data_IF_831915585561
#
_entry.id   IF_831915585561
#
_cell.length_a   1.000
_cell.length_b   1.000
_cell.length_c   1.000
_cell.angle_alpha   90.00
_cell.angle_beta   90.00
_cell.angle_gamma   90.00
#
_symmetry.space_group_name_H-M   'P 1'
#
loop_
_entity.id
_entity.type
_entity.pdbx_description
1 polymer ?
#
# COMPACT_ATOMS: atom_id res chain seq x y z
N UNK A 1 -20.77 46.65 -85.12
CA UNK A 1 -21.93 45.68 -85.27
C UNK A 1 -21.31 44.00 -84.66
N UNK A 2 -21.64 43.66 -83.52
CA UNK A 2 -21.31 42.23 -83.17
C UNK A 2 -20.39 42.24 -82.35
N UNK A 3 -21.07 41.58 -81.35
CA UNK A 3 -20.22 40.82 -79.93
C UNK A 3 -20.52 39.25 -80.25
N UNK A 4 -18.88 39.07 -79.44
CA UNK A 4 -18.91 37.68 -79.43
C UNK A 4 -17.86 37.53 -77.84
N UNK A 5 -18.25 37.15 -76.64
CA UNK A 5 -18.22 36.35 -76.37
C UNK A 5 -17.07 35.63 -75.79
N UNK A 6 -17.11 35.40 -73.99
CA UNK A 6 -16.18 34.84 -73.44
C UNK A 6 -15.52 33.30 -73.65
N UNK A 7 -14.58 33.03 -73.51
CA UNK A 7 -14.06 31.62 -73.48
C UNK A 7 -13.16 31.56 -72.34
N UNK A 8 -12.96 31.13 -71.46
CA UNK A 8 -11.78 30.98 -70.35
C UNK A 8 -11.66 29.50 -70.09
N UNK A 9 -10.96 28.92 -70.68
CA UNK A 9 -10.75 27.38 -70.57
C UNK A 9 -10.22 26.85 -69.57
N UNK A 10 -11.03 25.57 -68.65
CA UNK A 10 -11.05 25.07 -67.72
C UNK A 10 -9.83 23.92 -67.81
N UNK A 11 -8.40 23.95 -66.77
CA UNK A 11 -8.11 23.41 -66.83
C UNK A 11 -7.91 22.78 -65.64
N UNK A 12 -8.05 21.47 -65.50
CA UNK A 12 -8.61 20.32 -64.15
C UNK A 12 -7.18 20.25 -64.23
N UNK A 13 -6.30 20.63 -62.77
CA UNK A 13 -5.37 20.33 -62.48
C UNK A 13 -5.86 18.99 -61.04
N UNK A 14 -5.61 17.58 -61.69
CA UNK A 14 -5.71 16.70 -60.54
C UNK A 14 -4.49 16.95 -59.94
N UNK A 15 -5.19 16.98 -58.52
CA UNK A 15 -4.14 16.75 -57.14
C UNK A 15 -3.74 15.47 -56.85
N UNK A 16 -2.69 14.86 -57.65
CA UNK A 16 -1.93 13.88 -56.90
C UNK A 16 -1.41 13.88 -55.56
N UNK A 17 -2.01 13.80 -54.26
CA UNK A 17 -1.83 14.00 -53.33
C UNK A 17 -0.78 12.52 -52.84
N UNK A 18 0.41 13.23 -52.84
CA UNK A 18 1.62 12.18 -52.59
C UNK A 18 1.49 12.58 -51.13
N UNK A 19 0.84 11.47 -50.41
CA UNK A 19 0.95 10.95 -49.37
C UNK A 19 2.46 10.17 -48.77
N UNK A 20 3.05 11.20 -48.04
CA UNK A 20 4.27 10.73 -47.75
C UNK A 20 3.76 9.38 -46.50
N UNK A 21 4.95 8.43 -46.29
CA UNK A 21 4.20 7.44 -45.19
C UNK A 21 4.47 8.55 -44.08
N UNK A 22 3.76 7.93 -43.30
CA UNK A 22 3.77 8.98 -41.72
C UNK A 22 4.64 7.67 -41.05
N UNK A 23 5.80 8.05 -41.33
CA UNK A 23 6.90 7.42 -40.12
C UNK A 23 6.10 7.48 -38.94
N UNK A 24 5.37 6.34 -38.39
CA UNK A 24 4.96 6.26 -37.40
C UNK A 24 6.74 5.81 -36.43
N UNK A 25 6.84 6.73 -35.82
CA UNK A 25 8.19 7.02 -34.99
C UNK A 25 7.55 5.40 -34.04
N UNK A 26 7.79 4.42 -34.04
CA UNK A 26 7.90 3.48 -32.79
C UNK A 26 8.33 4.27 -31.05
N UNK A 27 7.23 5.00 -30.45
CA UNK A 27 7.81 5.22 -29.41
C UNK A 27 7.98 4.21 -28.58
N UNK A 28 9.67 3.89 -28.95
CA UNK A 28 10.87 2.61 -27.99
C UNK A 28 10.47 2.92 -26.58
N UNK A 29 9.41 2.66 -25.92
CA UNK A 29 9.33 3.10 -24.30
C UNK A 29 10.08 3.32 -23.95
N UNK A 30 10.81 4.21 -22.77
CA UNK A 30 12.32 4.59 -22.24
C UNK A 30 12.55 3.40 -21.63
N UNK A 31 13.45 2.85 -21.38
CA UNK A 31 14.09 1.59 -20.84
C UNK A 31 15.07 1.93 -19.89
N UNK A 32 14.70 3.10 -18.48
CA UNK A 32 15.87 3.39 -17.50
C UNK A 32 16.08 2.47 -16.63
N UNK A 33 16.99 2.99 -16.15
CA UNK A 33 17.65 2.17 -14.92
C UNK A 33 18.09 3.59 -13.91
N UNK A 34 18.50 3.23 -12.51
CA UNK A 34 18.89 4.00 -11.69
C UNK A 34 19.04 3.62 -10.48
N UNK A 35 20.09 2.06 -10.24
CA UNK A 35 20.80 2.02 -8.94
C UNK A 35 22.04 2.05 -8.96
N UNK A 36 22.28 2.84 -7.25
CA UNK A 36 23.02 3.30 -7.32
C UNK A 36 23.58 1.81 -6.38
N UNK A 37 24.64 1.37 -6.51
CA UNK A 37 25.15 0.27 -6.25
C UNK A 37 25.70 0.30 -4.75
N UNK A 38 25.13 -0.42 -4.03
CA UNK A 38 26.07 0.23 -2.46
C UNK A 38 27.69 -0.79 -2.44
N UNK A 39 28.87 0.02 -1.68
CA UNK A 39 29.77 -0.87 -1.72
C UNK A 39 29.75 -1.79 -0.79
N UNK A 40 30.77 -2.62 -1.76
CA UNK A 40 30.62 -4.44 -0.76
C UNK A 40 30.88 -4.10 0.75
N UNK A 41 31.92 -3.43 1.24
CA UNK A 41 32.09 -3.26 2.90
C UNK A 41 30.58 -3.00 3.46
N UNK A 42 30.10 -1.63 2.92
CA UNK A 42 28.43 -1.09 3.70
C UNK A 42 27.25 -2.55 3.03
N UNK A 43 27.29 -3.24 1.91
CA UNK A 43 26.65 -3.97 2.36
C UNK A 43 26.36 -5.37 2.86
N UNK A 44 28.20 -5.82 3.66
CA UNK A 44 28.34 -6.37 3.93
C UNK A 44 28.11 -6.35 5.39
N UNK A 45 28.08 -5.06 6.03
CA UNK A 45 28.23 -4.66 7.20
C UNK A 45 26.31 -4.60 7.40
N UNK A 46 25.64 -4.76 6.59
CA UNK A 46 24.04 -5.00 6.82
C UNK A 46 24.17 -6.46 7.78
N UNK A 47 22.55 -6.36 8.67
CA UNK A 47 22.39 -7.44 9.21
C UNK A 47 21.96 -8.48 8.29
N UNK A 48 22.62 -9.90 8.34
CA UNK A 48 22.09 -10.70 7.22
C UNK A 48 20.94 -11.52 7.96
N UNK A 49 19.57 -12.51 7.25
CA UNK A 49 18.65 -13.01 7.35
C UNK A 49 19.26 -14.53 7.90
N UNK A 50 19.12 -14.83 9.05
CA UNK A 50 19.21 -16.08 9.47
C UNK A 50 18.30 -16.93 8.71
N UNK A 51 19.21 -18.25 8.30
CA UNK A 51 18.27 -19.30 7.46
C UNK A 51 17.29 -19.69 8.16
N UNK A 52 16.36 -19.80 7.22
CA UNK A 52 14.89 -20.32 8.08
C UNK A 52 14.48 -21.74 8.15
N UNK A 53 15.62 -22.26 7.10
CA UNK A 53 15.06 -24.42 6.71
C UNK A 53 16.08 -24.65 6.24
N UNK A 54 16.77 -25.70 6.92
CA UNK A 54 17.89 -27.03 6.36
C UNK A 54 16.50 -27.54 5.86
N UNK A 55 16.04 -27.94 4.77
CA UNK A 55 15.26 -28.60 4.29
C UNK A 55 15.19 -28.34 2.51
N UNK A 56 14.19 -29.55 2.19
CA UNK A 56 13.75 -29.67 0.83
C UNK A 56 12.00 -28.08 0.46
N UNK A 57 12.98 -27.28 -0.49
CA UNK A 57 12.06 -26.07 -0.84
C UNK A 57 11.37 -26.56 -1.87
N UNK A 58 9.87 -26.37 -1.81
CA UNK A 58 8.84 -26.64 -2.57
C UNK A 58 9.52 -26.30 -4.13
N UNK A 59 9.19 -27.66 -5.42
CA UNK A 59 9.49 -26.95 -6.62
C UNK A 59 9.65 -25.68 -7.34
N UNK A 60 7.84 -25.14 -6.82
CA UNK A 60 7.20 -24.12 -7.38
C UNK A 60 6.98 -23.02 -6.74
N UNK A 61 7.20 -21.85 -6.78
CA UNK A 61 6.17 -20.98 -6.19
C UNK A 61 6.27 -19.24 -6.89
N UNK A 62 5.15 -18.95 -7.55
CA UNK A 62 4.84 -17.96 -7.93
C UNK A 62 3.71 -17.13 -6.86
N UNK A 63 4.28 -15.88 -6.29
CA UNK A 63 3.45 -14.30 -5.69
C UNK A 63 3.00 -14.10 -6.38
N UNK A 64 3.30 -13.72 -7.86
CA UNK A 64 2.55 -13.01 -8.72
C UNK A 64 1.29 -12.46 -8.77
N UNK A 65 0.42 -13.50 -8.09
CA UNK A 65 -1.21 -12.92 -7.99
C UNK A 65 -1.63 -11.99 -7.02
N UNK A 66 -0.56 -11.26 -6.27
CA UNK A 66 -0.70 -10.03 -5.15
C UNK A 66 0.45 -9.54 -5.84
N UNK A 67 0.77 -9.34 -6.69
CA UNK A 67 1.80 -8.15 -7.09
C UNK A 67 0.41 -7.24 -7.88
N UNK A 68 1.09 -6.55 -8.39
CA UNK A 68 0.78 -5.22 -8.99
C UNK A 68 0.62 -5.39 -10.50
N UNK A 69 -0.07 -5.06 -11.68
CA UNK A 69 0.29 -5.20 -13.18
C UNK A 69 1.68 -4.26 -13.11
N UNK A 70 2.50 -4.77 -14.07
CA UNK A 70 3.94 -4.18 -14.16
C UNK A 70 3.86 -2.39 -14.74
N UNK A 71 4.59 -1.68 -13.78
CA UNK A 71 4.07 -0.35 -14.49
C UNK A 71 5.18 -0.04 -14.69
N UNK A 72 5.62 1.25 -15.41
CA UNK A 72 6.30 1.94 -16.25
C UNK A 72 6.56 2.96 -16.30
N UNK A 73 8.53 2.80 -15.19
CA UNK A 73 9.00 3.98 -15.39
C UNK A 73 9.56 4.98 -16.21
N UNK A 74 9.58 4.84 -17.42
CA UNK A 74 9.89 5.61 -18.45
C UNK A 74 11.55 5.94 -18.44
N UNK A 75 11.94 7.41 -18.68
CA UNK A 75 13.43 7.98 -18.61
C UNK A 75 13.85 8.02 -17.38
N UNK A 76 13.04 7.74 -16.54
CA UNK A 76 13.10 8.18 -14.82
C UNK A 76 14.22 7.25 -14.13
N UNK A 77 15.27 7.64 -13.05
CA UNK A 77 16.20 6.69 -12.61
C UNK A 77 15.74 6.33 -11.54
N UNK A 78 14.31 5.60 -11.37
CA UNK A 78 13.34 5.66 -10.32
C UNK A 78 13.03 3.69 -10.00
N UNK A 79 13.96 3.02 -11.07
CA UNK A 79 13.79 1.63 -10.26
C UNK A 79 13.58 0.95 -9.09
N UNK A 80 14.30 1.74 -8.30
CA UNK A 80 14.36 1.37 -6.92
C UNK A 80 12.79 1.86 -6.28
N UNK A 81 12.40 2.63 -6.69
CA UNK A 81 11.58 3.15 -6.00
C UNK A 81 10.12 2.46 -6.41
N UNK A 82 10.38 1.73 -7.60
CA UNK A 82 9.16 1.33 -8.68
C UNK A 82 9.65 -0.63 -8.00
N UNK A 83 11.05 -0.71 -7.63
CA UNK A 83 11.16 -2.18 -6.92
C UNK A 83 10.62 -1.94 -5.34
N UNK A 84 10.71 -0.73 -4.58
CA UNK A 84 10.85 -0.89 -3.20
C UNK A 84 9.25 -0.47 -3.02
N UNK A 85 8.92 0.79 -3.80
CA UNK A 85 7.42 1.48 -3.40
C UNK A 85 6.11 0.77 -3.83
N UNK A 86 6.52 0.65 -5.32
CA UNK A 86 5.43 -0.14 -6.53
C UNK A 86 5.43 -1.22 -5.86
N UNK A 87 6.20 -2.64 -6.62
CA UNK A 87 5.94 -3.77 -6.58
C UNK A 87 6.18 -4.26 -5.20
N UNK A 88 6.80 -3.76 -4.29
CA UNK A 88 7.27 -4.54 -2.36
C UNK A 88 6.07 -4.08 -1.62
N UNK A 89 5.64 -3.15 -1.80
CA UNK A 89 4.75 -2.36 -0.42
C UNK A 89 3.10 -2.73 -1.08
N UNK A 90 3.10 -2.92 -2.38
CA UNK A 90 1.49 -3.27 -2.91
C UNK A 90 1.59 -4.76 -2.85
N UNK A 91 2.11 -5.82 -2.98
CA UNK A 91 2.22 -6.88 -2.40
C UNK A 91 2.11 -6.87 -1.33
N UNK A 92 2.80 -6.52 -0.84
CA UNK A 92 2.64 -6.79 1.54
C UNK A 92 1.40 -6.11 1.51
N UNK A 93 1.19 -5.22 1.17
CA UNK A 93 -0.57 -5.08 1.70
C UNK A 93 -1.26 -5.79 1.02
N UNK A 94 -1.51 -6.12 -0.36
CA UNK A 94 -2.15 -7.01 -0.93
C UNK A 94 -2.32 -8.97 -0.32
N UNK A 95 -1.36 -8.81 0.15
CA UNK A 95 -0.96 -9.96 0.54
C UNK A 95 -1.65 -9.70 2.10
N UNK A 96 -1.38 -9.36 2.94
CA UNK A 96 -2.15 -8.66 4.79
C UNK A 96 -3.46 -8.62 4.39
N UNK A 97 -4.30 -8.40 3.23
CA UNK A 97 -5.26 -8.13 2.89
C UNK A 97 -6.24 -8.65 2.34
N UNK A 98 -5.71 -10.07 1.50
CA UNK A 98 -5.69 -11.02 0.86
C UNK A 98 -6.43 -10.76 -0.69
N UNK A 99 -5.70 -9.11 -1.38
CA UNK A 99 -6.06 -8.78 -2.34
C UNK A 99 -5.52 -9.55 -3.44
N UNK A 100 -6.21 -10.09 -4.17
CA UNK A 100 -5.55 -10.88 -5.51
C UNK A 100 -5.86 -9.92 -6.74
N UNK A 101 -4.84 -9.70 -7.72
CA UNK A 101 -4.75 -8.76 -8.24
C UNK A 101 -5.00 -6.70 -8.20
N UNK A 102 -4.24 -6.67 -7.13
CA UNK A 102 -4.57 -5.88 -6.97
C UNK A 102 -4.80 -4.54 -7.94
N UNK A 103 -5.75 -3.69 -8.01
CA UNK A 103 -6.49 -2.46 -8.93
C UNK A 103 -5.57 -1.78 -8.64
N UNK A 104 -5.79 -0.36 -9.47
CA UNK A 104 -4.76 0.51 -9.51
C UNK A 104 -4.84 1.81 -8.27
N UNK A 105 -6.06 1.70 -7.59
CA UNK A 105 -5.97 2.38 -5.88
C UNK A 105 -5.31 1.39 -5.15
N UNK A 106 -4.91 -0.03 -5.16
CA UNK A 106 -4.54 -0.70 -4.38
C UNK A 106 -2.56 -0.68 -4.21
N UNK A 107 -2.29 0.38 -5.82
CA UNK A 107 -0.92 0.57 -5.97
C UNK A 107 -0.44 1.42 -5.02
N UNK A 108 1.12 1.53 -4.47
CA UNK A 108 1.50 2.02 -3.56
C UNK A 108 2.65 2.97 -4.37
N UNK A 109 3.05 4.46 -4.49
CA UNK A 109 3.91 5.57 -5.19
C UNK A 109 5.30 5.01 -5.08
N UNK A 110 5.73 4.79 -6.79
CA UNK A 110 7.20 4.80 -6.00
C UNK A 110 7.65 5.86 -6.57
N UNK A 111 6.93 6.96 -7.08
CA UNK A 111 7.67 8.51 -6.95
C UNK A 111 7.93 8.96 -5.73
N UNK A 112 7.06 8.57 -4.11
CA UNK A 112 6.77 8.82 -2.83
C UNK A 112 8.21 7.81 -2.27
N UNK A 113 8.72 7.34 -2.88
CA UNK A 113 9.99 6.64 -1.71
C UNK A 113 11.25 7.48 -3.00
N UNK A 114 11.07 7.26 -4.45
CA UNK A 114 12.38 7.82 -4.89
C UNK A 114 12.67 9.21 -5.04
N UNK A 115 11.51 9.99 -4.95
CA UNK A 115 11.73 11.59 -4.96
C UNK A 115 12.58 11.87 -3.67
N UNK A 116 11.64 11.08 -2.05
CA UNK A 116 12.71 11.13 -1.55
C UNK A 116 14.12 10.91 -1.01
N UNK A 117 14.61 10.16 -1.55
CA UNK A 117 15.99 9.32 -1.29
C UNK A 117 16.96 9.34 -2.27
N UNK A 118 16.32 9.96 -3.87
CA UNK A 118 16.95 9.95 -4.80
C UNK A 118 18.94 10.89 -4.90
N UNK A 119 19.85 10.59 -5.08
CA UNK A 119 21.10 11.03 -4.69
C UNK A 119 21.05 12.04 -6.22
N UNK A 120 20.44 13.16 -6.25
CA UNK A 120 20.96 14.57 -7.47
C UNK A 120 19.87 15.38 -7.12
N UNK A 121 20.20 15.95 -8.51
CA UNK A 121 19.13 17.16 -8.40
C UNK A 121 18.21 17.17 -9.82
N UNK A 122 18.47 15.90 -10.30
CA UNK A 122 17.48 15.67 -11.82
C UNK A 122 16.96 14.52 -11.51
N UNK A 123 16.02 13.99 -12.41
CA UNK A 123 14.90 12.85 -12.32
C UNK A 123 15.69 11.61 -13.07
N UNK A 124 17.40 11.75 -14.05
CA UNK A 124 17.82 10.90 -14.32
C UNK A 124 19.01 10.36 -12.57
N UNK A 125 18.76 10.71 -11.67
CA UNK A 125 19.78 10.46 -10.45
C UNK A 125 19.00 8.89 -10.19
N UNK A 126 19.84 8.56 -9.66
CA UNK A 126 19.49 7.11 -9.04
C UNK A 126 19.29 6.99 -7.64
N UNK A 127 19.42 5.82 -7.04
CA UNK A 127 19.15 5.59 -5.67
C UNK A 127 19.26 4.23 -5.17
N UNK A 128 20.09 4.00 -3.82
CA UNK A 128 20.31 3.31 -3.56
C UNK A 128 18.60 2.02 -2.75
N UNK A 129 19.13 0.92 -3.27
CA UNK A 129 17.81 -0.05 -2.27
C UNK A 129 17.63 0.05 -0.93
N UNK A 130 19.13 0.41 -0.46
CA UNK A 130 19.19 0.15 1.47
C UNK A 130 18.12 1.52 1.91
N UNK A 131 18.52 2.81 1.14
CA UNK A 131 17.48 3.92 1.58
C UNK A 131 16.40 3.79 1.44
N UNK A 132 15.98 3.21 0.15
CA UNK A 132 14.63 3.14 -0.32
C UNK A 132 13.66 1.88 1.13
N UNK A 133 14.68 1.00 1.60
CA UNK A 133 14.35 -0.01 2.57
C UNK A 133 14.04 0.91 3.75
N UNK A 134 15.07 1.70 4.30
CA UNK A 134 15.27 2.26 5.20
C UNK A 134 14.48 3.65 5.38
N UNK A 135 14.16 4.19 4.21
CA UNK A 135 13.14 5.06 3.84
C UNK A 135 11.52 4.76 4.15
N UNK A 136 10.96 3.29 3.91
CA UNK A 136 10.15 2.65 4.20
C UNK A 136 9.77 2.12 5.39
N UNK A 137 11.04 1.97 6.13
CA UNK A 137 10.55 1.50 7.61
C UNK A 137 10.57 2.40 8.52
N UNK A 138 11.34 3.74 8.16
CA UNK A 138 11.32 4.96 9.30
C UNK A 138 10.01 5.67 9.15
N UNK A 139 9.73 6.29 7.54
CA UNK A 139 8.52 6.71 7.53
C UNK A 139 7.38 6.43 6.57
N UNK A 140 7.79 4.86 5.79
CA UNK A 140 6.45 4.58 5.00
C UNK A 140 6.40 4.29 3.89
N UNK A 141 4.87 4.48 3.21
CA UNK A 141 4.98 4.15 1.91
C UNK A 141 3.59 5.10 1.58
N UNK A 142 3.04 5.52 0.59
CA UNK A 142 1.57 6.13 0.22
C UNK A 142 1.13 5.47 -0.86
N UNK A 143 -0.33 5.42 -0.51
CA UNK A 143 -0.80 5.12 -2.06
C UNK A 143 -0.93 5.46 -3.44
N UNK A 144 -0.26 5.05 -4.92
CA UNK A 144 -0.01 6.06 -5.87
C UNK A 144 -1.07 7.24 -6.31
N UNK A 145 -2.66 7.03 -5.43
CA UNK A 145 -3.46 8.27 -5.72
C UNK A 145 -3.03 9.38 -5.09
N UNK A 146 -2.52 9.25 -3.48
CA UNK A 146 -1.83 10.20 -2.83
C UNK A 146 -0.77 10.95 -3.00
N UNK A 147 0.08 9.82 -4.06
CA UNK A 147 1.23 10.66 -4.37
C UNK A 147 1.40 10.17 -5.61
N UNK A 148 1.02 11.12 -6.95
CA UNK A 148 0.98 9.82 -8.30
C UNK A 148 2.65 10.20 -8.91
N UNK A 149 2.78 9.17 -9.43
CA UNK A 149 3.93 8.40 -10.50
C UNK A 149 3.81 9.72 -11.59
N UNK A 150 4.78 11.06 -11.63
CA UNK A 150 4.87 11.54 -13.25
C UNK A 150 6.07 11.34 -13.61
N UNK A 151 6.86 11.24 -14.32
CA UNK A 151 8.03 10.66 -15.15
C UNK A 151 8.81 11.86 -14.64
N UNK A 152 8.89 13.37 -15.10
CA UNK A 152 9.16 14.33 -15.41
C UNK A 152 9.20 15.21 -13.88
N UNK A 153 8.87 14.43 -13.22
CA UNK A 153 8.48 15.57 -11.79
C UNK A 153 9.27 14.27 -10.43
N UNK A 154 10.10 14.80 -9.74
CA UNK A 154 10.69 14.15 -8.78
C UNK A 154 10.92 15.37 -7.47
N UNK A 155 10.27 16.63 -7.28
CA UNK A 155 10.44 16.84 -6.53
C UNK A 155 9.87 16.34 -4.95
N UNK A 156 10.20 16.39 -3.89
CA UNK A 156 10.17 15.66 -2.56
C UNK A 156 8.50 16.11 -2.64
N UNK A 157 8.43 14.67 -1.33
CA UNK A 157 6.86 14.77 -1.34
C UNK A 157 7.06 16.19 0.03
N UNK A 158 5.24 16.69 -0.21
CA UNK A 158 5.73 17.73 0.91
C UNK A 158 4.75 16.78 2.86
N UNK A 159 5.97 17.77 3.73
CA UNK A 159 5.80 17.33 5.03
C UNK A 159 4.96 16.54 5.48
N UNK A 160 3.27 17.10 5.41
CA UNK A 160 1.87 16.33 5.81
C UNK A 160 1.84 14.95 5.41
N UNK A 161 2.34 14.56 4.04
CA UNK A 161 2.35 13.16 3.87
C UNK A 161 2.66 11.88 4.34
N UNK A 162 3.64 12.70 5.12
CA UNK A 162 4.24 11.55 6.31
C UNK A 162 3.78 11.14 7.43
N UNK A 163 2.45 11.33 7.91
CA UNK A 163 1.01 10.91 8.54
C UNK A 163 0.67 9.88 7.49
N UNK A 164 0.41 9.76 6.27
CA UNK A 164 -0.57 9.00 5.32
C UNK A 164 0.43 7.96 5.29
N UNK A 165 1.84 7.64 5.45
CA UNK A 165 2.69 7.02 4.96
C UNK A 165 3.06 6.17 6.22
N UNK A 166 2.72 6.57 7.28
CA UNK A 166 3.47 5.56 8.48
C UNK A 166 2.48 4.39 8.84
N UNK A 167 1.34 4.33 8.00
CA UNK A 167 0.43 3.28 8.35
C UNK A 167 0.85 2.20 7.56
N UNK A 168 1.67 2.32 6.84
CA UNK A 168 2.34 1.34 5.92
C UNK A 168 4.01 1.13 5.88
N UNK A 169 4.25 1.26 6.78
CA UNK A 169 5.94 0.75 6.98
C UNK A 169 6.21 -0.93 7.01
N UNK A 170 7.81 -1.03 6.84
CA UNK A 170 8.34 -2.41 6.90
C UNK A 170 8.80 -2.31 8.88
N UNK A 171 8.38 -3.29 9.26
CA UNK A 171 9.42 -3.65 10.63
C UNK A 171 11.06 -3.79 10.19
N UNK A 172 11.27 -4.06 9.49
CA UNK A 172 12.79 -4.86 8.95
C UNK A 172 13.05 -4.90 8.10
N UNK A 173 14.74 -4.64 7.27
CA UNK A 173 15.15 -5.53 6.22
C UNK A 173 16.49 -6.12 6.58
N UNK A 174 16.48 -7.00 5.63
CA UNK A 174 17.91 -8.18 5.82
C UNK A 174 18.55 -8.25 4.48
N UNK A 175 19.68 -8.06 4.26
CA UNK A 175 20.46 -8.79 2.77
C UNK A 175 20.36 -10.13 3.26
N UNK A 176 20.55 -10.93 1.81
CA UNK A 176 20.14 -12.59 1.79
C UNK A 176 21.86 -12.76 2.12
N UNK A 177 22.24 -14.08 2.20
CA UNK A 177 23.68 -14.45 2.15
C UNK A 177 24.59 -14.36 0.63
N UNK A 178 25.85 -14.00 0.84
CA UNK A 178 26.24 -14.10 -0.93
C UNK A 178 26.27 -15.60 -1.24
N UNK A 179 26.88 -16.45 -0.22
CA UNK A 179 27.67 -17.41 -0.20
C UNK A 179 25.74 -18.51 -0.35
N UNK A 180 25.50 -19.28 -1.39
CA UNK A 180 24.03 -19.59 -1.81
C UNK A 180 23.18 -18.70 -1.96
N UNK A 181 23.00 -17.67 -2.32
CA UNK A 181 22.06 -16.43 -2.58
C UNK A 181 20.73 -17.19 -3.48
N UNK A 182 21.06 -17.78 -4.42
CA UNK A 182 19.84 -18.67 -5.07
C UNK A 182 19.15 -19.46 -4.21
N UNK A 183 19.61 -20.03 -3.66
CA UNK A 183 18.57 -21.08 -2.06
C UNK A 183 17.98 -19.73 -1.53
N UNK A 184 18.94 -18.88 -0.88
CA UNK A 184 18.30 -18.07 0.12
C UNK A 184 16.92 -17.27 -0.88
N UNK A 185 17.05 -17.06 -1.74
CA UNK A 185 15.92 -16.11 -2.97
C UNK A 185 14.94 -16.74 -2.30
N UNK A 186 15.02 -18.52 -2.80
CA UNK A 186 14.09 -19.31 -2.79
C UNK A 186 13.38 -19.78 -1.77
N UNK A 187 14.51 -19.55 -0.93
CA UNK A 187 13.71 -20.01 0.36
C UNK A 187 12.65 -18.69 1.10
N UNK A 188 13.42 -17.56 1.02
CA UNK A 188 12.32 -16.56 1.56
C UNK A 188 11.40 -16.62 0.41
N UNK A 189 10.68 -16.71 -0.69
CA UNK A 189 10.11 -16.74 -1.53
C UNK A 189 9.10 -18.04 -0.75
N UNK A 190 9.77 -19.07 -0.55
CA UNK A 190 8.62 -19.95 -0.45
C UNK A 190 8.38 -19.79 1.30
N UNK A 191 8.64 -18.46 2.11
CA UNK A 191 7.88 -18.11 3.35
C UNK A 191 7.01 -16.65 2.42
N UNK A 192 6.89 -17.05 1.48
CA UNK A 192 5.78 -15.85 0.80
C UNK A 192 6.60 -13.88 1.12
N UNK A 193 8.02 -14.14 1.19
CA UNK A 193 8.73 -12.76 1.27
C UNK A 193 9.35 -12.47 0.02
N UNK A 194 8.57 -11.64 -1.16
CA UNK A 194 9.66 -11.31 -2.40
C UNK A 194 10.76 -11.12 -1.62
N UNK A 195 11.61 -10.77 -2.68
CA UNK A 195 13.09 -10.10 -2.87
C UNK A 195 13.74 -9.58 -3.54
N UNK A 196 13.62 -7.93 -3.10
CA UNK A 196 14.26 -7.07 -4.24
C UNK A 196 15.68 -7.26 -4.06
N UNK A 197 16.07 -7.59 -5.49
CA UNK A 197 17.14 -8.20 -5.69
C UNK A 197 17.83 -6.22 -6.81
N UNK A 198 19.53 -6.52 -6.22
CA UNK A 198 19.93 -5.33 -7.68
C UNK A 198 20.47 -6.65 -8.45
N UNK A 199 20.51 -6.11 -9.84
CA UNK A 199 21.23 -7.06 -10.95
C UNK A 199 21.72 -6.41 -11.62
N UNK A 200 23.24 -6.65 -12.39
CA UNK A 200 24.07 -6.11 -13.63
C UNK A 200 23.00 -6.12 -15.11
N UNK A 201 22.84 -5.16 -15.17
CA UNK A 201 22.15 -5.35 -16.90
C UNK A 201 23.09 -5.05 -17.94
N UNK A 202 22.69 -5.26 -19.23
CA UNK A 202 23.67 -5.91 -20.06
C UNK A 202 22.84 -4.94 -21.80
N UNK A 203 23.70 -4.93 -22.56
CA UNK A 203 22.56 -4.78 -23.88
C UNK A 203 21.50 -5.88 -24.24
N UNK A 204 21.83 -6.88 -24.42
CA UNK A 204 20.83 -7.95 -24.40
C UNK A 204 19.86 -8.26 -23.45
N UNK A 205 19.92 -7.66 -22.02
CA UNK A 205 18.68 -7.58 -21.44
C UNK A 205 17.64 -6.25 -21.96
N UNK A 206 18.36 -5.10 -22.37
CA UNK A 206 17.21 -4.02 -22.65
C UNK A 206 16.44 -4.52 -24.06
N UNK A 207 17.40 -5.41 -25.20
CA UNK A 207 16.91 -5.79 -26.16
C UNK A 207 15.97 -6.82 -26.20
N UNK A 208 16.02 -7.68 -24.92
CA UNK A 208 15.16 -9.08 -24.66
C UNK A 208 13.91 -8.82 -24.76
N UNK A 209 13.07 -9.25 -25.72
CA UNK A 209 11.56 -9.00 -25.96
C UNK A 209 10.76 -10.58 -25.50
N UNK A 210 11.53 -11.43 -24.76
CA UNK A 210 10.47 -12.54 -24.01
C UNK A 210 10.71 -13.88 -24.58
N UNK A 211 10.14 -15.06 -24.80
CA UNK A 211 10.14 -16.21 -25.32
C UNK A 211 11.14 -17.03 -24.25
N UNK A 212 11.65 -16.63 -23.45
CA UNK A 212 12.15 -17.86 -22.36
C UNK A 212 12.44 -17.09 -21.35
N UNK A 213 13.84 -18.05 -20.49
CA UNK A 213 14.44 -17.53 -19.78
C UNK A 213 15.79 -16.32 -20.64
N UNK A 214 15.35 -15.08 -19.77
CA UNK A 214 17.07 -14.33 -19.69
C UNK A 214 17.67 -15.13 -19.58
N UNK A 215 18.87 -14.93 -20.39
CA UNK A 215 20.17 -15.90 -20.01
C UNK A 215 21.92 -14.44 -20.38
N UNK A 216 22.30 -14.43 -19.67
CA UNK A 216 23.73 -13.30 -20.02
C UNK A 216 24.67 -14.09 -20.62
N UNK A 217 25.35 -14.01 -21.27
CA UNK A 217 26.54 -14.63 -22.02
C UNK A 217 28.09 -14.16 -21.77
N UNK A 218 28.46 -15.05 -20.81
CA UNK A 218 29.34 -14.25 -19.82
C UNK A 218 30.51 -13.74 -20.16
N UNK A 219 30.93 -14.16 -21.74
CA UNK A 219 31.79 -13.36 -22.47
C UNK A 219 31.62 -12.18 -22.81
N UNK A 220 30.36 -11.59 -22.51
CA UNK A 220 30.42 -9.83 -23.12
C UNK A 220 30.35 -9.25 -21.56
N UNK A 221 31.58 -8.90 -21.66
CA UNK A 221 31.91 -8.34 -19.96
C UNK A 221 31.26 -6.74 -20.10
N UNK A 222 30.86 -6.19 -21.13
CA UNK A 222 30.08 -4.61 -21.21
C UNK A 222 28.69 -4.78 -20.22
N UNK A 223 28.92 -3.98 -19.47
CA UNK A 223 27.99 -4.04 -18.23
C UNK A 223 27.52 -2.43 -18.72
N UNK A 224 26.16 -2.14 -18.93
CA UNK A 224 26.11 -0.86 -19.01
C UNK A 224 25.40 -0.18 -17.75
N UNK A 225 24.66 -0.97 -16.57
CA UNK A 225 24.23 0.05 -15.56
C UNK A 225 23.97 -1.19 -15.25
N UNK A 226 23.08 -0.72 -13.71
CA UNK A 226 22.88 -1.75 -12.67
C UNK A 226 21.17 -1.52 -12.11
N UNK A 227 20.62 -2.22 -11.94
CA UNK A 227 19.04 -2.15 -12.42
C UNK A 227 18.38 -2.61 -11.08
N UNK A 228 17.21 -2.49 -10.84
CA UNK A 228 16.44 -3.10 -8.73
C UNK A 228 15.24 -3.48 -9.83
N UNK A 229 14.58 -4.38 -9.21
CA UNK A 229 13.52 -5.70 -9.61
C UNK A 229 13.39 -6.17 -8.25
N UNK A 230 11.91 -6.80 -8.62
CA UNK A 230 11.40 -7.31 -7.57
C UNK A 230 11.38 -8.98 -7.90
N UNK A 231 12.16 -10.04 -6.91
CA UNK A 231 11.65 -11.45 -7.42
C UNK A 231 10.26 -12.05 -6.89
N UNK A 232 9.57 -12.60 -7.54
CA UNK A 232 8.12 -12.75 -7.13
C UNK A 232 7.89 -14.39 -6.82
N UNK A 233 8.94 -15.05 -7.80
CA UNK A 233 9.02 -16.43 -8.05
C UNK A 233 10.17 -17.37 -8.23
N UNK A 234 9.64 -18.49 -8.51
CA UNK A 234 10.68 -19.46 -9.13
C UNK A 234 9.91 -20.98 -9.60
N UNK A 235 10.65 -21.32 -10.62
CA UNK A 235 10.39 -22.70 -11.04
C UNK A 235 11.51 -23.80 -11.34
N UNK A 236 12.21 -24.91 -10.40
CA UNK A 236 12.81 -25.78 -10.84
C UNK A 236 13.16 -26.52 -12.09
N UNK A 237 11.64 -26.46 -12.50
CA UNK A 237 11.24 -27.12 -13.79
C UNK A 237 12.17 -26.41 -15.01
N UNK A 238 11.59 -25.16 -14.92
CA UNK A 238 12.44 -24.36 -15.72
C UNK A 238 13.59 -23.75 -15.32
N UNK A 239 13.91 -23.70 -14.26
CA UNK A 239 15.34 -23.45 -13.62
C UNK A 239 15.60 -22.15 -13.88
N UNK A 240 14.72 -21.28 -13.11
CA UNK A 240 14.49 -19.55 -13.40
C UNK A 240 13.68 -19.20 -12.31
N UNK A 241 14.06 -17.58 -11.82
CA UNK A 241 13.33 -16.82 -10.99
C UNK A 241 12.18 -16.08 -11.67
N UNK A 242 11.47 -15.87 -11.20
CA UNK A 242 10.12 -15.27 -12.07
C UNK A 242 10.42 -13.69 -11.20
N UNK A 243 10.86 -12.73 -11.96
CA UNK A 243 10.96 -11.56 -12.01
C UNK A 243 10.06 -10.52 -12.36
N UNK A 244 9.43 -9.50 -11.35
CA UNK A 244 8.81 -8.38 -11.66
C UNK A 244 9.31 -7.38 -12.05
N UNK A 245 9.18 -6.19 -13.16
CA UNK A 245 10.12 -5.29 -14.39
C UNK A 245 9.36 -3.91 -13.80
N UNK A 246 10.09 -2.81 -14.34
CA UNK A 246 9.27 -1.69 -14.53
C UNK A 246 9.35 -0.98 -15.76
N UNK A 247 9.51 -1.95 -16.62
CA UNK A 247 9.19 -1.53 -18.25
C UNK A 247 8.16 -1.31 -18.72
N UNK A 248 7.13 -1.46 -18.25
CA UNK A 248 5.82 -1.68 -18.68
C UNK A 248 5.19 -3.01 -19.02
N UNK A 249 3.67 -3.13 -19.39
CA UNK A 249 3.61 -4.72 -19.77
C UNK A 249 4.08 -5.37 -20.97
N UNK A 250 4.07 -4.42 -21.91
CA UNK A 250 4.59 -4.54 -23.26
C UNK A 250 5.59 -5.14 -23.47
N UNK A 251 6.68 -5.40 -22.59
CA UNK A 251 8.29 -5.80 -22.47
C UNK A 251 8.37 -6.75 -21.95
N UNK A 252 8.80 -7.73 -21.94
CA UNK A 252 9.14 -8.99 -22.15
C UNK A 252 7.99 -9.95 -21.70
N UNK A 253 7.38 -10.63 -20.48
CA UNK A 253 6.52 -11.63 -20.22
C UNK A 253 5.45 -10.84 -19.34
N UNK A 254 4.78 -9.95 -20.21
CA UNK A 254 3.54 -8.89 -19.72
C UNK A 254 3.96 -7.89 -18.48
N UNK A 255 5.45 -7.90 -18.97
CA UNK A 255 6.58 -6.89 -17.94
C UNK A 255 6.71 -7.62 -16.67
N UNK A 256 7.07 -9.37 -16.69
CA UNK A 256 7.66 -9.81 -16.05
C UNK A 256 8.43 -10.32 -17.14
N UNK A 257 9.66 -11.55 -16.36
CA UNK A 257 10.73 -12.08 -17.01
C UNK A 257 11.07 -13.11 -16.32
N UNK A 258 11.95 -13.98 -16.56
CA UNK A 258 12.25 -15.59 -16.23
C UNK A 258 13.71 -15.52 -16.31
N UNK A 259 14.68 -14.93 -15.16
CA UNK A 259 15.88 -14.79 -14.92
C UNK A 259 16.72 -16.65 -14.95
N UNK A 260 17.11 -17.34 -15.54
CA UNK A 260 17.36 -18.59 -15.62
C UNK A 260 18.77 -18.71 -14.18
N UNK A 261 18.80 -20.02 -13.59
CA UNK A 261 19.98 -19.81 -12.48
C UNK A 261 21.15 -19.75 -12.71
N UNK A 262 21.59 -19.37 -13.88
CA UNK A 262 22.77 -19.06 -14.11
C UNK A 262 23.13 -18.12 -14.02
N UNK A 263 21.99 -17.43 -14.89
CA UNK A 263 22.59 -15.68 -14.82
C UNK A 263 21.88 -15.18 -13.86
N UNK A 264 21.38 -15.42 -12.89
CA UNK A 264 20.93 -15.08 -11.22
C UNK A 264 22.20 -15.41 -10.59
N UNK A 265 22.79 -16.48 -10.75
CA UNK A 265 24.19 -16.44 -9.85
C UNK A 265 25.33 -15.71 -10.38
N UNK A 266 25.35 -14.95 -11.44
CA UNK A 266 26.22 -14.08 -12.36
C UNK A 266 25.91 -12.66 -12.04
N UNK A 267 24.94 -12.33 -12.11
CA UNK A 267 23.98 -11.28 -12.46
C UNK A 267 23.48 -10.30 -10.83
N UNK A 268 22.88 -10.83 -9.92
CA UNK A 268 22.19 -10.80 -9.03
C UNK A 268 23.33 -10.08 -8.21
N UNK A 269 24.14 -8.94 -7.88
CA UNK A 269 24.63 -8.03 -7.02
C UNK A 269 24.58 -7.87 -5.48
N UNK A 270 23.19 -7.86 -5.12
CA UNK A 270 21.92 -7.30 -3.98
C UNK A 270 21.26 -7.82 -4.07
N UNK A 271 20.97 -8.96 -2.67
CA UNK A 271 19.42 -8.99 -2.37
C UNK A 271 19.06 -9.13 -1.02
N UNK A 272 17.59 -8.75 -1.04
CA UNK A 272 16.82 -8.01 0.44
C UNK A 272 15.52 -8.53 0.44
N UNK A 273 15.64 -8.85 2.02
CA UNK A 273 14.12 -9.39 2.24
C UNK A 273 13.62 -8.62 3.53
N UNK A 274 12.29 -8.36 3.47
CA UNK A 274 11.84 -7.28 4.27
C UNK A 274 10.95 -7.85 5.19
N UNK A 275 10.42 -7.46 6.42
CA UNK A 275 8.98 -8.37 7.52
C UNK A 275 8.23 -7.35 7.26
N UNK A 276 7.36 -7.38 6.97
CA UNK A 276 6.23 -6.34 7.08
C UNK A 276 5.87 -5.56 8.29
N UNK A 277 5.16 -4.57 8.66
CA UNK A 277 4.52 -4.05 9.96
C UNK A 277 2.90 -4.27 9.67
N UNK A 278 2.30 -4.85 10.17
CA UNK A 278 0.70 -5.12 9.84
C UNK A 278 0.27 -3.74 10.52
N UNK A 279 -0.97 -3.81 10.08
CA UNK A 279 -1.55 -2.46 9.92
C UNK A 279 -2.31 -2.58 11.20
N UNK A 280 -2.82 -3.68 12.20
CA UNK A 280 -3.18 -3.76 13.54
C UNK A 280 -1.97 -3.60 14.39
N UNK A 281 -0.80 -3.86 13.89
CA UNK A 281 0.81 -3.75 15.02
C UNK A 281 0.98 -1.90 14.86
N UNK A 282 0.65 -1.76 17.14
CA UNK A 282 1.48 -0.33 17.46
C UNK A 282 2.88 0.10 16.78
N UNK A 283 2.49 1.81 16.42
CA UNK A 283 3.86 2.42 15.60
C UNK A 283 4.97 2.11 16.61
N UNK A 284 6.03 1.83 15.87
CA UNK A 284 7.27 2.11 16.20
C UNK A 284 6.98 3.08 17.59
N UNK A 285 8.04 3.13 18.29
CA UNK A 285 8.33 4.22 19.44
C UNK A 285 8.88 5.22 18.72
N UNK A 286 8.94 6.47 18.87
CA UNK A 286 9.74 7.45 18.43
C UNK A 286 11.02 7.63 17.84
N UNK A 287 11.78 6.58 19.21
CA UNK A 287 12.84 6.53 18.67
C UNK A 287 13.86 5.51 17.57
N UNK A 288 13.71 5.82 16.56
CA UNK A 288 13.79 5.13 15.67
C UNK A 288 13.95 3.46 15.10
N UNK A 289 13.37 3.33 13.96
CA UNK A 289 14.15 1.50 13.70
C UNK A 289 15.25 1.66 13.01
N UNK A 290 16.17 1.69 14.09
CA UNK A 290 17.61 1.47 13.51
C UNK A 290 17.75 -0.15 13.72
N UNK A 291 17.97 -0.62 12.62
CA UNK A 291 19.01 -1.71 11.79
C UNK A 291 18.89 -2.78 13.10
N UNK A 292 18.12 -3.44 13.40
CA UNK A 292 18.00 -4.95 14.39
C UNK A 292 18.57 -4.57 16.15
N UNK A 293 18.43 -3.72 16.69
CA UNK A 293 19.34 -3.68 17.87
C UNK A 293 19.26 -5.06 18.48
N UNK A 294 20.39 -5.29 19.18
CA UNK A 294 20.96 -6.18 19.84
C UNK A 294 20.37 -7.08 20.74
N UNK A 295 20.05 -8.22 21.06
CA UNK A 295 19.25 -9.01 21.72
C UNK A 295 19.33 -8.61 23.48
N UNK A 296 20.31 -8.48 23.73
CA UNK A 296 20.97 -7.95 25.25
C UNK A 296 21.06 -6.56 25.35
N UNK A 297 19.71 -5.85 25.33
CA UNK A 297 19.24 -4.64 25.79
C UNK A 297 18.43 -4.76 26.81
N UNK A 298 19.05 -4.10 28.20
CA UNK A 298 17.72 -4.54 29.75
C UNK A 298 16.49 -3.04 29.27
N UNK A 299 15.48 -4.14 29.95
CA UNK A 299 14.35 -3.34 30.29
C UNK A 299 14.29 -3.15 31.62
N UNK A 300 13.95 -1.31 31.40
CA UNK A 300 14.12 -0.62 32.84
C UNK A 300 12.24 -0.86 32.77
N UNK A 301 12.04 -1.02 33.83
CA UNK A 301 10.70 -0.98 34.64
C UNK A 301 10.90 0.13 35.69
N UNK A 302 9.92 0.72 35.95
CA UNK A 302 9.66 1.28 37.53
C UNK A 302 8.70 2.89 37.27
N UNK A 303 7.46 3.19 37.50
CA UNK A 303 6.69 3.18 38.26
C UNK A 303 6.36 4.16 39.16
N UNK A 304 5.67 5.24 39.84
CA UNK A 304 4.90 6.38 40.10
C UNK A 304 5.22 6.14 41.91
N UNK A 305 5.53 7.88 42.32
CA UNK A 305 5.32 7.90 43.61
C UNK A 305 4.50 9.19 43.71
N UNK A 306 3.65 9.94 44.25
CA UNK A 306 2.65 11.03 44.64
C UNK A 306 2.95 11.31 46.25
N UNK A 307 3.11 12.38 46.83
CA UNK A 307 2.15 13.20 47.91
C UNK A 307 2.14 14.56 47.84
N UNK A 308 1.21 15.29 48.97
CA UNK A 308 -0.12 15.30 49.35
C UNK A 308 -0.90 16.57 48.87
N UNK A 309 -2.38 16.66 49.08
CA UNK A 309 -3.12 17.58 48.87
C UNK A 309 -2.88 18.80 50.45
N UNK A 310 -3.37 20.19 50.31
CA UNK A 310 -3.82 20.78 51.22
C UNK A 310 -5.24 21.13 50.32
N UNK A 311 -6.19 21.72 51.50
CA UNK A 311 -7.81 22.06 51.19
C UNK A 311 -7.61 23.49 51.43
N UNK A 312 -7.57 24.44 50.50
CA UNK A 312 -8.64 25.85 51.11
C UNK A 312 -10.14 25.98 50.26
N UNK A 313 -11.23 25.90 51.00
CA UNK A 313 -12.19 26.19 50.39
C UNK A 313 -12.94 27.54 49.76
N UNK A 314 -13.29 27.81 48.72
CA UNK A 314 -14.00 29.25 48.77
C UNK A 314 -14.82 29.24 47.30
N UNK A 315 -16.21 29.95 47.08
CA UNK A 315 -16.75 30.29 47.05
C UNK A 315 -16.93 29.80 45.22
N UNK A 316 -18.35 29.42 45.00
CA UNK A 316 -18.74 28.55 43.89
C UNK A 316 -18.66 29.73 42.44
N UNK A 317 -17.50 29.71 41.64
CA UNK A 317 -17.79 30.40 40.55
C UNK A 317 -18.67 30.04 39.29
N UNK A 318 -19.23 31.01 38.78
CA UNK A 318 -20.25 30.91 37.90
C UNK A 318 -19.81 29.43 37.09
N UNK A 319 -20.52 28.46 36.19
CA UNK A 319 -20.67 27.28 36.00
C UNK A 319 -19.49 27.56 34.89
N UNK A 320 -18.31 26.95 34.52
CA UNK A 320 -17.48 26.98 33.43
C UNK A 320 -18.40 26.27 32.36
N UNK A 321 -18.40 26.10 30.92
CA UNK A 321 -18.96 25.87 29.90
C UNK A 321 -18.13 24.70 30.17
N UNK A 322 -19.30 23.52 30.41
CA UNK A 322 -19.02 21.79 30.36
C UNK A 322 -18.48 21.57 29.14
N UNK A 323 -17.19 21.06 29.15
CA UNK A 323 -15.90 21.21 27.96
C UNK A 323 -16.67 19.52 27.60
N UNK A 324 -16.50 19.54 26.18
CA UNK A 324 -16.33 18.44 25.64
C UNK A 324 -15.03 17.50 25.99
N UNK A 325 -15.30 16.40 26.36
CA UNK A 325 -14.11 15.47 26.95
C UNK A 325 -14.19 14.23 26.27
N UNK A 326 -12.81 13.65 25.99
CA UNK A 326 -12.81 12.24 25.51
C UNK A 326 -13.69 11.06 26.22
N UNK A 327 -14.20 11.16 27.48
CA UNK A 327 -14.92 10.02 27.94
C UNK A 327 -16.70 10.57 28.17
N UNK A 328 -16.73 11.48 27.50
CA UNK A 328 -17.94 12.26 27.57
C UNK A 328 -18.29 11.83 25.62
N UNK A 329 -17.30 12.03 24.74
CA UNK A 329 -17.23 11.94 23.45
C UNK A 329 -17.52 10.20 23.33
N UNK A 330 -17.03 9.38 24.00
CA UNK A 330 -16.94 8.08 24.33
C UNK A 330 -18.54 7.14 24.73
N UNK A 331 -18.71 8.01 25.60
CA UNK A 331 -20.20 7.38 25.82
C UNK A 331 -21.45 8.05 25.19
N UNK A 332 -21.01 8.79 24.07
CA UNK A 332 -22.15 9.22 23.40
C UNK A 332 -22.04 8.78 22.26
N UNK A 333 -21.32 7.69 21.86
CA UNK A 333 -21.39 6.89 20.45
C UNK A 333 -22.56 6.13 20.64
N UNK A 334 -23.09 5.88 19.69
CA UNK A 334 -24.63 5.21 20.16
C UNK A 334 -24.87 4.54 18.19
N UNK A 335 -25.27 3.59 18.14
CA UNK A 335 -25.90 3.17 16.77
C UNK A 335 -26.88 2.02 16.77
N UNK A 336 -26.97 1.49 15.57
CA UNK A 336 -27.62 0.46 15.63
C UNK A 336 -27.37 -0.34 14.51
N UNK A 337 -26.72 -1.68 14.07
CA UNK A 337 -26.68 -2.82 13.24
C UNK A 337 -27.18 -3.87 12.81
N UNK A 338 -28.10 -3.71 11.77
CA UNK A 338 -28.41 -4.86 11.53
C UNK A 338 -27.97 -6.09 9.95
N UNK A 339 -28.81 -7.01 10.00
CA UNK A 339 -28.77 -7.41 8.96
C UNK A 339 -29.38 -7.93 8.15
N UNK A 340 -28.81 -7.24 6.61
CA UNK A 340 -29.68 -7.15 5.29
C UNK A 340 -30.76 -7.74 4.98
N UNK A 341 -31.97 -7.65 4.45
CA UNK A 341 -32.59 -9.14 3.67
C UNK A 341 -32.52 -8.98 2.50
N UNK A 342 -31.50 -8.82 1.57
CA UNK A 342 -31.28 -8.45 0.52
C UNK A 342 -30.45 -9.32 -0.26
N UNK A 343 -30.47 -10.76 0.54
CA UNK A 343 -30.03 -11.76 0.56
C UNK A 343 -27.93 -11.82 0.49
N UNK A 344 -27.56 -13.14 0.67
CA UNK A 344 -26.20 -13.66 0.97
C UNK A 344 -25.57 -12.98 -0.63
N UNK A 345 -23.79 -12.75 -0.37
CA UNK A 345 -23.27 -12.49 -1.91
C UNK A 345 -22.96 -14.26 -2.38
N UNK A 346 -22.52 -13.94 -3.49
CA UNK A 346 -22.52 -15.53 -4.63
C UNK A 346 -21.76 -16.25 -4.02
N UNK A 347 -20.77 -15.63 -2.79
CA UNK A 347 -20.09 -16.68 -2.15
C UNK A 347 -20.83 -17.00 -0.53
N UNK A 348 -21.79 -16.76 -0.16
CA UNK A 348 -22.54 -16.82 1.12
C UNK A 348 -22.48 -16.20 2.33
N UNK A 349 -22.12 -14.55 1.61
CA UNK A 349 -21.57 -13.73 2.74
C UNK A 349 -22.78 -13.02 3.25
N UNK A 350 -23.15 -12.60 4.37
CA UNK A 350 -23.94 -11.56 4.49
C UNK A 350 -23.71 -9.94 5.03
N UNK A 351 -24.85 -9.35 4.66
CA UNK A 351 -24.54 -7.90 4.72
C UNK A 351 -25.07 -7.32 5.77
N UNK A 352 -24.15 -5.93 6.78
CA UNK A 352 -24.09 -5.22 7.57
C UNK A 352 -24.54 -3.94 7.66
N UNK A 353 -25.82 -3.73 7.46
CA UNK A 353 -25.87 -1.97 7.46
C UNK A 353 -25.19 -1.43 8.64
N UNK A 354 -25.17 -0.63 9.56
CA UNK A 354 -24.91 0.30 10.77
C UNK A 354 -25.15 1.58 10.31
N UNK A 355 -25.71 1.85 11.38
CA UNK A 355 -25.83 3.58 11.56
C UNK A 355 -25.51 4.13 13.07
N UNK A 356 -24.23 4.51 13.24
CA UNK A 356 -23.35 5.66 14.16
C UNK A 356 -24.28 6.60 14.26
N UNK A 357 -24.18 7.55 15.78
CA UNK A 357 -24.46 8.57 15.79
C UNK A 357 -23.43 8.95 17.20
N UNK A 358 -23.44 10.31 17.60
CA UNK A 358 -23.14 11.18 18.42
C UNK A 358 -24.24 11.69 19.35
N UNK A 359 -24.79 10.76 20.30
CA UNK A 359 -25.80 10.94 21.43
C UNK A 359 -25.28 12.33 22.35
N UNK A 360 -25.14 13.25 22.05
CA UNK A 360 -24.82 14.61 22.79
C UNK A 360 -25.74 15.11 23.04
N UNK A 361 -25.96 16.54 24.22
CA UNK A 361 -26.70 17.33 24.17
C UNK A 361 -26.43 18.83 23.55
N UNK A 362 -27.42 19.44 22.78
CA UNK A 362 -26.85 20.43 22.03
C UNK A 362 -25.95 21.23 22.52
N UNK A 363 -25.86 21.72 23.74
CA UNK A 363 -24.77 22.85 23.85
C UNK A 363 -23.41 22.19 23.59
N UNK A 364 -23.14 20.53 23.62
CA UNK A 364 -22.08 19.96 23.45
C UNK A 364 -21.72 19.83 21.78
N UNK A 365 -23.00 19.72 21.03
CA UNK A 365 -23.04 19.43 19.33
C UNK A 365 -22.70 20.72 19.01
N UNK A 366 -23.15 21.87 19.61
CA UNK A 366 -22.57 23.52 19.62
C UNK A 366 -20.74 23.51 19.32
N UNK A 367 -20.46 22.71 20.15
CA UNK A 367 -19.06 22.86 20.26
C UNK A 367 -18.37 22.33 19.25
N UNK A 368 -18.62 21.13 18.26
CA UNK A 368 -18.13 20.67 17.45
C UNK A 368 -17.88 21.56 16.12
N UNK A 369 -16.97 21.21 15.05
CA UNK A 369 -17.04 22.23 13.66
C UNK A 369 -17.21 20.95 13.11
N UNK A 370 -16.61 19.49 12.74
CA UNK A 370 -16.55 18.54 12.42
C UNK A 370 -16.25 17.37 13.15
N UNK A 371 -16.94 16.05 12.07
CA UNK A 371 -17.16 14.53 12.87
C UNK A 371 -16.43 13.54 11.62
N UNK A 372 -15.45 12.73 12.19
CA UNK A 372 -14.98 11.78 11.35
C UNK A 372 -14.61 10.38 12.18
N UNK A 373 -15.30 9.61 11.53
CA UNK A 373 -15.53 8.20 11.77
C UNK A 373 -14.42 6.95 10.85
N UNK A 374 -13.43 7.00 11.90
CA UNK A 374 -12.22 5.60 11.28
C UNK A 374 -12.52 4.39 12.12
N UNK A 375 -12.36 3.42 11.13
CA UNK A 375 -12.41 1.82 11.06
C UNK A 375 -12.05 1.00 10.21
N UNK A 376 -11.95 -0.08 10.64
CA UNK A 376 -10.72 -1.12 9.52
C UNK A 376 -11.50 -2.29 9.88
N UNK A 377 -11.97 -2.81 8.63
CA UNK A 377 -12.52 -4.38 8.60
C UNK A 377 -12.57 -5.28 7.62
N UNK A 378 -11.61 -5.83 7.12
CA UNK A 378 -11.09 -6.86 6.74
C UNK A 378 -12.17 -6.88 5.06
N UNK A 379 -13.61 -6.91 4.89
CA UNK A 379 -14.15 -6.95 4.07
C UNK A 379 -15.22 -5.71 3.80
N UNK A 380 -14.63 -4.54 4.25
CA UNK A 380 -15.62 -3.48 4.17
C UNK A 380 -15.28 -2.55 2.93
N UNK A 381 -16.23 -2.04 2.25
CA UNK A 381 -16.46 -1.53 0.96
C UNK A 381 -17.26 -0.70 1.30
N UNK A 382 -16.64 1.52 1.87
CA UNK A 382 -17.72 2.09 2.12
C UNK A 382 -17.27 3.09 0.56
N UNK A 383 -18.79 3.22 0.30
CA UNK A 383 -19.19 4.20 -1.13
C UNK A 383 -19.47 5.28 -0.11
N UNK A 384 -19.94 5.35 1.14
CA UNK A 384 -19.91 6.98 1.01
C UNK A 384 -19.53 7.98 2.55
N UNK A 385 -18.96 8.85 1.50
CA UNK A 385 -18.16 10.07 2.47
C UNK A 385 -19.39 10.24 3.40
N UNK A 386 -18.27 10.85 4.89
CA UNK A 386 -19.29 11.25 5.40
C UNK A 386 -20.08 12.89 4.98
N UNK A 387 -21.34 12.47 5.01
CA UNK A 387 -22.39 13.52 4.48
C UNK A 387 -21.99 14.50 5.94
N UNK A 388 -21.26 15.59 5.14
CA UNK A 388 -20.63 16.70 5.51
C UNK A 388 -21.53 17.95 6.42
N UNK A 389 -21.72 17.92 7.51
CA UNK A 389 -22.58 18.76 8.76
C UNK A 389 -23.66 17.65 9.44
N UNK A 390 -23.29 16.28 9.62
CA UNK A 390 -24.33 15.23 10.26
C UNK A 390 -23.29 14.73 11.59
N UNK A 391 -24.04 14.05 12.73
CA UNK A 391 -23.49 13.85 13.81
C UNK A 391 -23.73 12.21 13.66
N UNK A 392 -24.18 11.76 12.04
CA UNK A 392 -24.47 10.32 11.70
C UNK A 392 -23.45 9.97 10.68
N UNK A 393 -23.20 9.02 11.50
CA UNK A 393 -22.42 8.29 10.19
C UNK A 393 -23.37 6.34 9.59
N UNK A 394 -23.44 6.50 8.30
CA UNK A 394 -24.20 5.18 7.81
C UNK A 394 -22.92 4.39 6.85
N UNK A 395 -22.43 3.15 7.30
CA UNK A 395 -22.00 2.19 6.74
C UNK A 395 -23.13 0.60 6.28
N UNK A 396 -22.06 0.15 5.30
CA UNK A 396 -22.28 -1.15 5.13
C UNK A 396 -21.14 -1.80 4.88
N UNK A 397 -21.25 -2.99 5.62
CA UNK A 397 -20.29 -4.16 5.39
C UNK A 397 -20.57 -5.33 4.88
N UNK A 398 -19.44 -6.35 4.47
CA UNK A 398 -19.87 -7.76 3.41
C UNK A 398 -19.20 -8.49 4.60
N UNK A 399 -19.51 -9.60 4.75
CA UNK A 399 -18.39 -10.50 5.51
C UNK A 399 -18.94 -11.36 6.93
N UNK A 400 -17.65 -11.58 7.52
CA UNK A 400 -17.84 -12.48 9.01
C UNK A 400 -17.33 -11.78 9.90
N UNK A 401 -17.99 -11.49 10.82
CA UNK A 401 -17.89 -10.81 11.94
C UNK A 401 -17.76 -9.36 12.46
N UNK A 402 -18.08 -8.70 13.38
CA UNK A 402 -18.12 -7.09 13.56
C UNK A 402 -17.11 -6.61 13.91
N UNK A 403 -16.90 -4.65 13.95
CA UNK A 403 -15.73 -4.35 14.21
C UNK A 403 -15.46 -3.75 15.13
N UNK A 404 -14.62 -4.02 16.34
CA UNK A 404 -13.82 -4.20 17.31
C UNK A 404 -13.37 -2.97 17.52
N UNK A 405 -12.25 -2.43 16.33
CA UNK A 405 -11.52 -1.21 16.65
C UNK A 405 -12.29 -0.02 15.71
N UNK A 406 -13.31 1.01 15.94
CA UNK A 406 -13.44 1.88 15.49
C UNK A 406 -13.23 2.91 16.44
N UNK A 407 -13.30 4.27 15.86
CA UNK A 407 -12.53 5.41 16.28
C UNK A 407 -13.76 6.86 15.76
N UNK A 408 -13.92 8.04 17.20
CA UNK A 408 -14.73 8.50 16.00
C UNK A 408 -13.57 9.84 16.56
N UNK A 409 -13.44 10.95 15.89
CA UNK A 409 -12.52 11.77 15.68
C UNK A 409 -13.56 13.06 15.83
N UNK A 410 -13.26 13.93 16.18
CA UNK A 410 -14.31 15.53 17.06
C UNK A 410 -13.18 16.73 16.67
N UNK A 411 -13.18 16.96 15.92
CA UNK A 411 -12.50 18.88 15.91
C UNK A 411 -13.84 19.85 16.40
N UNK A 412 -13.05 19.80 17.76
CA UNK A 412 -14.31 21.43 18.13
C UNK A 412 -13.94 22.76 17.61
N UNK A 413 -14.54 23.92 17.39
CA UNK A 413 -14.54 25.02 17.27
C UNK A 413 -13.69 25.96 17.92
N UNK A 414 -12.88 25.50 19.08
CA UNK A 414 -11.64 26.15 19.43
C UNK A 414 -10.41 25.39 18.91
N UNK A 415 -10.36 24.33 18.03
CA UNK A 415 -9.02 24.35 17.33
C UNK A 415 -8.41 22.78 17.49
N UNK A 416 -9.33 22.04 19.21
CA UNK A 416 -8.49 20.83 19.91
C UNK A 416 -9.44 19.66 19.23
N UNK A 417 -8.82 18.47 18.62
CA UNK A 417 -9.48 17.35 18.16
C UNK A 417 -9.40 16.26 19.80
N UNK A 418 -10.82 16.03 19.66
CA UNK A 418 -10.75 14.77 20.64
C UNK A 418 -10.89 13.15 19.86
N UNK A 419 -10.51 12.34 19.92
CA UNK A 419 -10.62 10.70 19.41
C UNK A 419 -11.00 9.83 20.66
N UNK A 420 -12.04 8.93 20.37
CA UNK A 420 -12.96 8.19 20.91
C UNK A 420 -13.40 6.51 20.47
N UNK A 421 -12.58 5.51 21.07
CA UNK A 421 -12.70 4.41 20.75
C UNK A 421 -14.23 4.21 20.84
N UNK A 422 -14.75 3.18 20.18
CA UNK A 422 -15.96 2.80 19.76
C UNK A 422 -15.92 0.95 19.41
N UNK A 423 -16.67 0.49 19.62
CA UNK A 423 -17.16 -0.92 19.14
C UNK A 423 -17.95 -1.83 19.03
N UNK A 424 -18.17 -1.53 17.84
CA UNK A 424 -19.86 -1.96 16.46
C UNK A 424 -20.14 -3.56 17.30
N UNK A 425 -19.21 -4.38 17.63
CA UNK A 425 -19.81 -5.71 17.93
C UNK A 425 -20.65 -5.54 19.35
N UNK A 426 -19.80 -4.31 20.32
CA UNK A 426 -20.51 -3.79 21.33
C UNK A 426 -22.27 -3.00 21.04
N UNK A 427 -22.12 -2.16 20.16
CA UNK A 427 -23.23 -2.23 19.29
C UNK A 427 -24.08 -2.73 18.70
N UNK A 428 -23.72 -3.98 18.04
CA UNK A 428 -24.70 -5.07 17.65
C UNK A 428 -25.06 -5.64 18.84
N UNK A 429 -24.09 -6.53 19.98
CA UNK A 429 -24.48 -7.26 20.99
C UNK A 429 -25.94 -6.95 22.55
N UNK A 430 -25.70 -5.74 22.37
CA UNK A 430 -27.13 -5.01 22.91
C UNK A 430 -28.38 -5.22 22.30
N UNK A 431 -28.62 -5.65 20.65
CA UNK A 431 -29.50 -5.83 20.58
C UNK A 431 -30.06 -7.16 19.83
N UNK A 432 -28.61 -7.92 19.78
CA UNK A 432 -28.33 -9.37 19.53
C UNK A 432 -27.37 -10.12 20.47
N UNK A 433 -27.67 -10.48 21.55
CA UNK A 433 -26.52 -11.17 22.65
C UNK A 433 -26.39 -12.45 22.07
N UNK A 434 -24.99 -12.29 21.76
CA UNK A 434 -24.28 -13.81 21.28
C UNK A 434 -24.68 -14.37 19.96
N UNK A 435 -24.17 -13.25 18.98
CA UNK A 435 -24.66 -13.63 17.71
C UNK A 435 -23.40 -13.58 16.66
N UNK A 436 -22.45 -12.81 17.34
CA UNK A 436 -20.95 -12.95 16.99
C UNK A 436 -20.26 -14.54 17.62
N UNK A 437 -19.06 -15.20 17.15
CA UNK A 437 -18.19 -16.25 17.76
C UNK A 437 -16.98 -15.45 17.22
N UNK A 438 -16.21 -15.42 18.09
CA UNK A 438 -14.77 -15.09 17.97
C UNK A 438 -13.46 -16.01 17.29
N UNK A 439 -14.16 -17.28 16.89
CA UNK A 439 -13.19 -18.24 16.33
C UNK A 439 -13.46 -18.52 14.82
N UNK A 440 -14.74 -17.74 13.64
CA UNK A 440 -14.93 -17.60 12.69
C UNK A 440 -15.82 -19.32 12.54
N UNK A 441 -16.20 -19.62 13.78
CA UNK A 441 -16.88 -21.12 13.48
C UNK A 441 -18.55 -20.89 13.32
N UNK A 442 -19.10 -21.16 12.58
CA UNK A 442 -20.87 -21.06 12.29
C UNK A 442 -21.59 -21.13 14.06
N UNK A 443 -21.37 -20.35 14.33
CA UNK A 443 -22.10 -20.60 15.90
C UNK A 443 -23.61 -20.24 16.19
N UNK A 444 -24.49 -21.56 15.89
CA UNK A 444 -25.67 -21.94 16.41
C UNK A 444 -26.80 -20.93 15.45
N UNK A 445 -27.92 -21.62 14.74
CA UNK A 445 -28.69 -20.62 14.50
C UNK A 445 -29.68 -20.06 15.73
N UNK A 446 -29.97 -19.07 16.13
CA UNK A 446 -30.72 -18.72 17.38
C UNK A 446 -31.98 -18.03 16.06
N UNK A 447 -33.01 -18.41 16.16
CA UNK A 447 -34.10 -18.14 15.00
C UNK A 447 -34.08 -17.06 15.57
N UNK A 448 -34.08 -15.96 14.43
CA UNK A 448 -34.76 -14.37 14.78
C UNK A 448 -36.24 -15.19 14.33
N UNK A 449 -36.82 -14.82 15.27
CA UNK A 449 -38.44 -14.81 15.55
C UNK A 449 -38.58 -14.05 14.25
N UNK A 450 -39.31 -14.18 13.56
CA UNK A 450 -40.14 -13.61 12.38
C UNK A 450 -40.97 -11.98 13.10
N UNK A 451 -40.46 -11.09 12.19
CA UNK A 451 -41.72 -9.95 13.07
C UNK A 451 -40.88 -9.09 14.19
N UNK A 452 -40.45 -7.72 13.95
CA UNK A 452 -40.91 -6.62 14.12
C UNK A 452 -40.45 -5.73 12.86
N UNK A 453 -41.21 -5.07 12.58
CA UNK A 453 -41.34 -4.19 11.28
C UNK A 453 -40.92 -2.83 11.89
N UNK A 454 -40.11 -2.61 10.57
CA UNK A 454 -39.12 -1.32 10.21
C UNK A 454 -40.31 -0.56 8.83
N UNK A 455 -41.68 -0.70 9.66
CA UNK A 455 -42.17 0.33 8.96
C UNK A 455 -43.82 0.90 9.59
N UNK A 456 -43.21 2.06 10.22
CA UNK A 456 -43.55 3.18 10.28
C UNK A 456 -43.11 4.46 11.08
N UNK A 457 -42.55 5.15 10.37
CA UNK A 457 -42.96 6.75 11.32
C UNK A 457 -41.78 7.21 10.10
N UNK A 458 -42.73 7.86 9.25
CA UNK A 458 -42.81 8.94 8.26
C UNK A 458 -44.71 9.65 7.79
N UNK A 459 -45.08 9.69 8.53
CA UNK A 459 -46.22 10.54 8.50
C UNK A 459 -46.86 11.01 9.87
N UNK A 460 -47.19 12.13 9.45
CA UNK A 460 -47.54 13.34 10.61
C UNK A 460 -47.22 13.74 11.32
#
# INVERSE_FOLDING_TARGET
>A
MRTIAASLSALSIALTGLALPAHAEQVTSAKSTGLILMDEEEYDALPERDPLMRGRLPQFVDLSSFFPTPGHQGAQGSCVGWAVGYALKTYQEALEFNISQPQAWDHFSPAFVFNSIKQGNDCSAGSRISDALEFVANTGAVRMDDFPYEEAQCYPPSEDMSSLARDYTIKSYRRLQRDGMLFAIREALSNEKPVVIAMRVFPSFEDWDGGGNYRHDPDIEFQVDYHAVTVVGYDDERRALKIINSWGTEWGDDGFFWMDYRAARQLIAEAYVTTDRLFDEPYPEEDGIVLALDPNSPRGNSAASGAPIEEEADEAPPAEPIQLDVNMLANAVTGHVGRSPEGQTPMGYDFYPASVWLNLDEPYLEQIESVRYYFYHRTFFNPMRPVEDSNVFLATWKGYGCIENAEVKVKLKTGEELAAPFNLCTIWDRFHPGAFRKDGSRGGTAPLSDHEDFDKRNGD
#
